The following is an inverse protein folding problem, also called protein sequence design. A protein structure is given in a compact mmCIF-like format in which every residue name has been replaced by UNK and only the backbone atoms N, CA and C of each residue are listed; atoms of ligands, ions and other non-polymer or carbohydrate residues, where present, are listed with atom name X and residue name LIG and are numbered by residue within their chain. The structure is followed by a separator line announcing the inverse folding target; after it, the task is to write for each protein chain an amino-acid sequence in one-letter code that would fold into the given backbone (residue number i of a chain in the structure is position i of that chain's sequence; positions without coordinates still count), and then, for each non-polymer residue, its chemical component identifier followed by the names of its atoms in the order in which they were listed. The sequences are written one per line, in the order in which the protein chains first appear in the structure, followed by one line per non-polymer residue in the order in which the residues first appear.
data_IF_973853081219
#
_entry.id   IF_973853081219
#
_cell.length_a   1.000
_cell.length_b   1.000
_cell.length_c   1.000
_cell.angle_alpha   90.00
_cell.angle_beta   90.00
_cell.angle_gamma   90.00
#
_symmetry.space_group_name_H-M   'P 1'
#
loop_
_entity.id
_entity.type
_entity.pdbx_description
1 polymer ?
#
# COMPACT_ATOMS: atom_id res chain seq x y z
N UNK A 1 44.19 20.27 12.27
CA UNK A 1 43.81 19.19 12.80
C UNK A 1 42.01 19.62 12.52
N UNK A 2 41.63 18.95 10.96
CA UNK A 2 40.59 19.34 11.05
C UNK A 2 39.54 18.00 11.34
N UNK A 3 38.59 18.40 12.18
CA UNK A 3 37.76 17.48 12.96
C UNK A 3 37.12 16.89 11.10
N UNK A 4 36.90 16.08 10.87
CA UNK A 4 35.51 15.72 10.07
C UNK A 4 34.41 15.30 10.82
N UNK A 5 33.45 16.15 10.97
CA UNK A 5 32.20 15.91 11.53
C UNK A 5 31.43 15.41 9.98
N UNK A 6 31.79 14.58 9.49
CA UNK A 6 30.36 13.61 8.71
C UNK A 6 29.91 12.68 9.36
N UNK A 7 28.95 13.26 10.20
CA UNK A 7 27.89 12.66 10.71
C UNK A 7 27.01 11.91 9.45
N UNK A 8 27.07 10.80 9.19
CA UNK A 8 25.88 9.91 8.35
C UNK A 8 24.56 11.06 8.73
N UNK A 9 23.89 11.40 7.90
CA UNK A 9 22.38 12.23 8.07
C UNK A 9 21.36 11.00 8.21
N UNK A 10 21.36 10.92 9.56
CA UNK A 10 20.58 9.50 9.99
C UNK A 10 18.84 9.74 9.05
N UNK A 11 18.84 8.16 8.29
CA UNK A 11 17.68 8.79 7.62
C UNK A 11 16.27 8.36 7.98
N UNK A 12 15.52 8.81 7.41
CA UNK A 12 13.90 9.12 8.13
C UNK A 12 13.24 8.11 7.68
N UNK A 13 12.35 6.94 8.80
CA UNK A 13 11.92 5.70 8.39
C UNK A 13 10.77 6.21 7.20
N UNK A 14 10.36 5.71 6.50
CA UNK A 14 9.15 5.63 5.44
C UNK A 14 8.91 4.51 6.01
N UNK A 15 7.58 4.39 6.09
CA UNK A 15 6.71 2.79 6.29
C UNK A 15 6.05 2.77 5.32
N UNK A 16 6.34 1.28 4.21
CA UNK A 16 5.60 0.84 3.63
C UNK A 16 4.94 -0.75 3.64
N UNK A 17 3.73 0.03 4.26
CA UNK A 17 2.39 -1.06 4.75
C UNK A 17 1.89 -1.31 3.18
N UNK A 18 2.16 -2.94 3.20
CA UNK A 18 1.06 -3.48 2.02
C UNK A 18 -0.36 -3.87 3.07
N UNK A 19 -1.51 -3.69 2.24
CA UNK A 19 -2.74 -4.45 3.09
C UNK A 19 -3.79 -5.61 1.95
N UNK A 20 -3.26 -7.32 2.40
CA UNK A 20 -3.41 -7.54 0.96
C UNK A 20 -4.64 -8.52 1.51
N UNK A 21 -5.62 -8.96 0.45
CA UNK A 21 -7.20 -9.64 0.71
C UNK A 21 -6.27 -10.80 0.51
N UNK A 22 -6.35 -11.89 1.37
CA UNK A 22 -6.52 -13.36 1.42
C UNK A 22 -7.79 -14.15 1.10
N UNK A 23 -8.87 -13.51 1.13
CA UNK A 23 -10.42 -13.80 0.82
C UNK A 23 -10.74 -15.16 0.16
N UNK A 24 -11.69 -15.58 0.39
CA UNK A 24 -11.97 -16.92 -0.83
C UNK A 24 -12.51 -16.51 -1.91
N UNK A 25 -12.27 -15.33 -2.52
CA UNK A 25 -12.53 -14.51 -3.84
C UNK A 25 -10.93 -14.46 -4.71
N UNK A 26 -10.29 -14.58 -3.81
CA UNK A 26 -8.62 -14.68 -3.99
C UNK A 26 -8.07 -16.17 -4.90
N UNK A 27 -8.99 -17.46 -4.11
CA UNK A 27 -8.48 -18.58 -5.13
C UNK A 27 -9.26 -18.12 -6.71
N UNK A 28 -9.91 -17.42 -6.90
CA UNK A 28 -10.59 -17.50 -8.75
C UNK A 28 -9.32 -17.26 -9.22
N UNK A 29 -9.39 -18.19 -10.32
CA UNK A 29 -8.41 -17.29 -11.25
C UNK A 29 -6.93 -17.19 -11.12
N UNK A 30 -6.91 -17.62 -10.13
CA UNK A 30 -5.05 -17.52 -10.17
C UNK A 30 -4.41 -16.59 -9.19
N UNK A 31 -5.56 -15.77 -8.75
CA UNK A 31 -5.83 -14.27 -8.35
C UNK A 31 -4.15 -14.33 -6.98
N UNK A 32 -4.38 -15.42 -6.04
CA UNK A 32 -3.52 -14.98 -5.35
C UNK A 32 -2.44 -15.94 -5.32
N UNK A 33 -1.84 -16.14 -6.70
CA UNK A 33 -0.46 -16.70 -6.94
C UNK A 33 -0.09 -15.61 -7.87
N UNK A 34 -1.21 -14.24 -8.05
CA UNK A 34 -0.76 -13.87 -9.02
C UNK A 34 -0.29 -12.46 -7.95
N UNK A 35 -1.31 -12.59 -7.09
CA UNK A 35 -0.38 -11.31 -6.01
C UNK A 35 1.06 -11.15 -5.12
N UNK A 36 0.95 -12.86 -5.26
CA UNK A 36 2.25 -13.46 -4.46
C UNK A 36 3.54 -13.18 -5.48
N UNK A 37 3.22 -13.05 -6.75
CA UNK A 37 4.15 -13.17 -7.57
C UNK A 37 4.45 -11.64 -7.92
N UNK A 38 4.01 -10.65 -7.73
CA UNK A 38 3.70 -9.53 -7.57
C UNK A 38 4.72 -8.75 -6.49
N UNK A 39 3.87 -9.31 -5.79
CA UNK A 39 4.88 -8.99 -4.32
C UNK A 39 6.38 -9.34 -4.43
N UNK A 40 6.57 -10.71 -4.60
CA UNK A 40 8.28 -11.35 -4.89
C UNK A 40 8.85 -10.48 -6.12
N UNK A 41 7.91 -9.76 -7.13
CA UNK A 41 8.81 -8.89 -8.08
C UNK A 41 8.78 -7.18 -7.87
N UNK A 42 8.20 -6.94 -7.14
CA UNK A 42 8.14 -5.58 -6.58
C UNK A 42 9.13 -5.50 -5.27
N UNK A 43 9.58 -6.61 -4.75
CA UNK A 43 10.68 -6.20 -2.94
C UNK A 43 12.16 -6.15 -3.83
N UNK A 44 12.48 -6.25 -5.05
CA UNK A 44 14.05 -5.94 -6.04
C UNK A 44 13.98 -4.88 -6.27
N UNK A 45 12.76 -3.92 -6.79
CA UNK A 45 12.33 -2.68 -7.06
C UNK A 45 12.43 -1.51 -5.80
N UNK A 46 12.07 -1.87 -5.10
CA UNK A 46 11.92 -1.20 -3.49
C UNK A 46 13.25 -1.07 -3.05
N UNK A 47 13.70 -2.51 -2.73
CA UNK A 47 15.64 -2.18 -2.57
C UNK A 47 16.29 -1.23 -3.46
N UNK A 48 15.91 -1.26 -4.91
CA UNK A 48 16.47 -0.23 -5.51
C UNK A 48 16.50 1.13 -5.27
N UNK A 49 15.18 1.58 -5.03
CA UNK A 49 14.10 2.81 -4.76
C UNK A 49 15.11 3.02 -3.40
N UNK A 50 15.29 2.11 -2.06
CA UNK A 50 15.70 2.67 -1.23
C UNK A 50 17.37 2.89 -0.84
N UNK A 51 18.55 2.08 -1.87
CA UNK A 51 19.74 2.63 -2.41
C UNK A 51 19.48 3.93 -2.83
N UNK A 52 18.32 4.09 -3.99
CA UNK A 52 18.71 5.11 -4.51
C UNK A 52 18.04 6.35 -3.79
N UNK A 53 17.50 6.41 -2.64
CA UNK A 53 17.06 7.55 -1.52
C UNK A 53 17.90 7.17 -0.77
N UNK A 54 19.09 8.33 -0.54
CA UNK A 54 19.70 8.71 0.54
C UNK A 54 18.88 9.45 2.29
N UNK A 55 17.86 9.61 1.74
CA UNK A 55 16.87 10.51 2.68
C UNK A 55 15.68 9.64 3.77
N UNK A 56 15.89 8.20 2.98
CA UNK A 56 14.86 7.12 3.68
C UNK A 56 15.03 6.16 3.73
N UNK A 57 14.87 5.58 4.98
CA UNK A 57 15.04 3.97 5.41
C UNK A 57 13.73 3.71 5.16
N UNK A 58 13.44 2.47 4.26
CA UNK A 58 12.08 2.22 3.50
C UNK A 58 11.92 0.73 4.40
N UNK A 59 11.14 1.04 5.37
CA UNK A 59 10.77 0.33 6.01
C UNK A 59 9.33 -0.80 5.84
N UNK A 60 9.68 -1.87 5.40
CA UNK A 60 8.08 -3.04 5.10
C UNK A 60 7.11 -3.59 5.84
N UNK A 61 5.86 -3.55 5.73
CA UNK A 61 4.67 -3.98 6.75
C UNK A 61 3.92 -5.06 5.70
N UNK A 62 3.68 -5.85 6.14
CA UNK A 62 2.19 -6.47 5.52
C UNK A 62 1.48 -7.20 6.31
N UNK A 63 0.10 -6.83 6.08
CA UNK A 63 -1.10 -7.20 6.60
C UNK A 63 -1.82 -7.73 5.89
N UNK A 64 -2.46 -9.03 6.47
CA UNK A 64 -3.16 -10.05 4.84
C UNK A 64 -4.72 -10.02 5.95
N UNK A 65 -5.65 -9.77 4.87
CA UNK A 65 -6.89 -10.02 5.59
C UNK A 65 -7.93 -10.93 4.81
N UNK A 66 -8.23 -11.53 5.70
CA UNK A 66 -9.64 -12.15 5.04
C UNK A 66 -10.87 -12.00 6.32
N UNK A 67 -10.99 -13.38 7.11
CA UNK A 67 -12.08 -13.20 7.90
C UNK A 67 -11.63 -12.03 9.37
N UNK A 68 -10.54 -11.95 9.45
CA UNK A 68 -9.58 -11.59 10.51
C UNK A 68 -8.40 -10.97 10.07
N UNK A 69 -7.95 -10.08 10.71
CA UNK A 69 -6.62 -9.47 9.94
C UNK A 69 -5.23 -9.94 10.66
N UNK A 70 -4.37 -10.46 10.04
CA UNK A 70 -3.03 -10.90 10.58
C UNK A 70 -2.00 -10.11 9.85
N UNK A 71 -0.97 -9.78 10.62
CA UNK A 71 0.37 -9.56 10.59
C UNK A 71 1.33 -10.58 9.58
N UNK A 72 1.42 -10.65 8.68
CA UNK A 72 2.49 -11.37 7.96
C UNK A 72 4.07 -11.02 8.32
N UNK A 73 4.67 -9.61 8.36
CA UNK A 73 5.59 -8.87 8.55
C UNK A 73 4.60 -7.93 9.55
N UNK A 74 5.17 -7.75 10.91
CA UNK A 74 4.61 -7.18 11.99
C UNK A 74 5.68 -5.88 12.02
N UNK A 75 7.00 -6.41 12.48
CA UNK A 75 7.44 -5.82 12.74
C UNK A 75 7.98 -4.78 11.10
N UNK A 76 8.06 -3.05 11.37
CA UNK A 76 8.98 -2.53 10.09
C UNK A 76 9.91 -2.74 10.09
N UNK A 77 10.47 -3.73 9.14
CA UNK A 77 11.35 -5.05 8.75
C UNK A 77 12.22 -3.77 7.32
N UNK A 78 13.21 -3.45 7.41
CA UNK A 78 13.95 -2.81 6.25
C UNK A 78 13.76 -3.84 4.88
N UNK A 79 14.10 -3.21 4.55
CA UNK A 79 13.19 -3.56 2.94
C UNK A 79 14.60 -4.63 2.21
N UNK A 80 15.55 -4.18 2.56
CA UNK A 80 16.81 -5.52 2.25
C UNK A 80 16.62 -7.11 2.97
N UNK A 81 16.03 -6.77 4.44
CA UNK A 81 15.99 -8.15 5.61
C UNK A 81 14.86 -8.75 4.79
N UNK A 82 13.65 -8.13 4.17
CA UNK A 82 12.42 -8.60 4.06
C UNK A 82 13.08 -9.94 2.95
N UNK A 83 11.85 -11.06 3.46
CA UNK A 83 11.92 -12.50 3.07
C UNK A 83 10.52 -12.59 2.40
N UNK A 84 10.23 -12.82 1.14
CA UNK A 84 8.78 -13.23 1.21
C UNK A 84 8.10 -14.65 1.37
N UNK A 85 7.00 -14.64 2.11
CA UNK A 85 6.45 -16.27 2.35
C UNK A 85 5.20 -15.95 1.72
N UNK A 86 4.68 -16.66 1.23
CA UNK A 86 3.91 -17.07 0.29
C UNK A 86 2.39 -17.06 1.20
N UNK A 87 1.31 -16.14 0.62
CA UNK A 87 0.21 -16.28 1.15
C UNK A 87 -0.64 -17.05 -0.02
N UNK A 88 -1.47 -17.80 1.34
CA UNK A 88 -2.76 -18.81 0.62
C UNK A 88 -4.36 -17.72 1.34
N UNK A 89 -4.92 -18.25 0.00
CA UNK A 89 -6.14 -17.38 0.29
C UNK A 89 -6.73 -18.62 1.26
N UNK A 90 -8.30 -17.98 2.50
CA UNK A 90 -8.58 -18.45 2.94
C UNK A 90 -9.88 -19.26 2.84
N UNK A 91 -10.05 -20.97 1.89
CA UNK A 91 -11.34 -21.30 1.44
C UNK A 91 -12.57 -20.54 1.86
N UNK A 92 -13.64 -19.93 1.14
CA UNK A 92 -14.69 -19.32 2.04
C UNK A 92 -14.62 -18.43 2.72
N UNK A 93 -13.36 -17.65 2.77
CA UNK A 93 -12.78 -16.47 3.87
C UNK A 93 -14.25 -15.25 3.13
N UNK A 94 -14.41 -14.61 4.04
CA UNK A 94 -14.62 -12.97 4.22
C UNK A 94 -13.77 -11.71 3.66
N UNK A 95 -13.97 -10.88 3.50
CA UNK A 95 -13.56 -9.47 2.78
C UNK A 95 -13.80 -8.61 4.16
N UNK A 96 -13.05 -8.87 5.29
CA UNK A 96 -13.21 -7.97 6.37
C UNK A 96 -12.50 -6.77 6.57
N UNK A 97 -12.93 -6.24 5.52
CA UNK A 97 -11.74 -4.99 4.99
C UNK A 97 -11.37 -3.90 6.23
N UNK A 98 -12.87 -3.55 7.17
CA UNK A 98 -13.30 -2.33 7.94
C UNK A 98 -12.47 -3.07 8.96
N UNK A 99 -12.15 -4.24 9.52
CA UNK A 99 -11.57 -4.66 10.39
C UNK A 99 -9.54 -4.84 10.17
N UNK A 100 -9.54 -4.87 9.57
CA UNK A 100 -8.13 -4.51 8.54
C UNK A 100 -7.75 -3.30 9.01
N UNK A 101 -8.84 -2.47 8.29
CA UNK A 101 -8.18 -0.77 8.25
C UNK A 101 -8.41 -0.73 9.99
N UNK A 102 -9.23 -1.52 10.92
CA UNK A 102 -8.73 -0.77 12.28
C UNK A 102 -7.69 -1.49 12.91
N UNK A 103 -7.25 -2.72 12.72
CA UNK A 103 -6.18 -3.50 12.59
C UNK A 103 -4.54 -2.48 12.24
N UNK A 104 -4.69 -2.02 11.14
CA UNK A 104 -3.72 -1.44 10.54
C UNK A 104 -3.53 0.34 11.66
N UNK A 105 -5.12 0.96 11.56
CA UNK A 105 -4.99 2.47 12.46
C UNK A 105 -4.29 2.28 13.85
N UNK A 106 -4.06 0.85 14.51
CA UNK A 106 -3.83 0.42 16.15
C UNK A 106 -2.68 0.38 16.13
N UNK A 107 -2.06 0.24 14.47
CA UNK A 107 -0.81 -0.59 14.70
C UNK A 107 0.06 1.01 13.89
N UNK A 108 -0.46 1.83 13.80
CA UNK A 108 0.07 3.62 13.43
C UNK A 108 0.29 4.40 14.56
N UNK A 109 -0.77 3.97 15.81
CA UNK A 109 0.02 4.55 17.10
C UNK A 109 0.82 4.12 17.60
N UNK A 110 1.54 3.11 17.00
CA UNK A 110 2.89 2.67 17.78
C UNK A 110 3.81 3.39 16.72
N UNK A 111 3.70 4.30 15.70
CA UNK A 111 4.83 4.83 14.95
C UNK A 111 5.43 6.14 15.83
N UNK A 112 6.83 6.02 15.88
CA UNK A 112 7.78 7.16 17.01
C UNK A 112 7.13 8.64 16.10
N UNK A 113 6.05 9.26 17.52
CA UNK A 113 6.05 10.92 17.36
C UNK A 113 6.54 11.70 16.96
N UNK A 114 8.41 11.44 17.36
CA UNK A 114 9.28 12.49 17.38
C UNK A 114 9.40 13.31 15.76
N UNK A 115 8.40 13.06 14.91
CA UNK A 115 8.32 14.17 13.72
C UNK A 115 9.44 13.56 12.31
N UNK A 116 10.01 12.86 12.92
CA UNK A 116 11.39 12.55 11.97
C UNK A 116 10.75 11.48 10.88
N UNK A 117 9.61 10.65 11.10
CA UNK A 117 9.54 10.01 9.93
C UNK A 117 8.64 10.58 8.53
N UNK A 118 8.82 9.92 7.74
CA UNK A 118 8.14 10.10 6.50
C UNK A 118 6.45 10.29 6.43
N UNK A 119 5.71 10.60 6.09
CA UNK A 119 3.88 9.87 6.03
C UNK A 119 4.08 8.38 5.55
N UNK A 120 3.63 7.19 5.78
CA UNK A 120 3.32 6.09 5.56
C UNK A 120 2.48 5.85 3.95
N UNK A 121 3.62 5.25 3.16
CA UNK A 121 2.70 4.84 2.16
C UNK A 121 2.08 3.26 2.11
N UNK A 122 0.41 3.32 1.53
CA UNK A 122 -0.09 2.05 2.01
C UNK A 122 -0.89 1.96 0.63
N UNK A 123 -0.47 0.29 0.57
CA UNK A 123 -1.24 -0.19 -0.87
C UNK A 123 -2.33 -1.17 -0.46
N UNK A 124 -3.43 -1.14 -0.41
CA UNK A 124 -4.39 -1.75 -0.72
C UNK A 124 -4.07 -2.81 -2.20
N UNK A 125 -4.89 -4.33 -1.64
CA UNK A 125 -4.52 -5.02 -2.94
C UNK A 125 -6.09 -6.03 -2.58
N UNK A 126 -7.13 -5.71 -3.13
CA UNK A 126 -8.63 -6.64 -2.94
C UNK A 126 -9.41 -7.17 -4.07
N UNK A 127 -9.84 -7.76 -4.35
CA UNK A 127 -10.71 -8.37 -5.44
C UNK A 127 -12.47 -8.21 -4.76
N UNK A 128 -12.57 -8.28 -3.60
CA UNK A 128 -14.51 -8.41 -3.14
C UNK A 128 -14.21 -7.04 -2.49
N UNK A 129 -15.59 -7.27 -2.68
CA UNK A 129 -16.66 -6.13 -1.82
C UNK A 129 -16.33 -6.62 -0.05
N UNK A 130 -15.88 -5.75 0.36
CA UNK A 130 -16.15 -5.51 1.67
C UNK A 130 -17.18 -6.15 2.69
N UNK A 131 -17.00 -7.04 3.34
CA UNK A 131 -17.68 -7.71 4.27
C UNK A 131 -18.02 -7.47 5.40
N UNK A 132 -19.08 -7.59 6.26
CA UNK A 132 -18.70 -7.01 7.90
C UNK A 132 -19.43 -7.71 8.56
N UNK A 133 -19.03 -9.39 9.11
CA UNK A 133 -19.37 -10.52 9.82
C UNK A 133 -18.81 -10.14 10.64
N UNK A 134 -17.49 -9.47 11.52
CA UNK A 134 -16.94 -8.55 12.26
C UNK A 134 -17.57 -8.14 13.12
N UNK A 135 -18.98 -7.25 12.76
CA UNK A 135 -19.36 -5.81 13.00
C UNK A 135 -18.77 -4.87 12.78
N UNK A 136 -17.67 -4.74 12.74
CA UNK A 136 -16.99 -3.13 11.56
C UNK A 136 -17.33 -3.40 10.21
N UNK A 137 -17.87 -2.16 9.58
CA UNK A 137 -18.04 -2.09 8.65
C UNK A 137 -17.18 -1.37 8.47
N UNK A 138 -16.71 -1.29 6.54
CA UNK A 138 -15.48 -0.74 5.35
C UNK A 138 -15.47 0.74 6.44
N UNK A 139 -17.07 1.51 6.57
CA UNK A 139 -16.82 2.98 6.65
C UNK A 139 -16.42 3.41 8.20
N UNK A 140 -16.76 2.43 8.98
CA UNK A 140 -16.34 2.94 10.75
C UNK A 140 -14.60 2.43 10.50
N UNK A 141 -14.09 1.14 9.90
CA UNK A 141 -12.46 1.12 9.93
C UNK A 141 -12.15 2.07 8.70
N UNK A 142 -12.24 2.58 8.09
CA UNK A 142 -11.55 3.67 7.18
C UNK A 142 -11.80 5.17 8.17
N UNK A 143 -13.16 5.56 8.89
CA UNK A 143 -12.67 6.22 9.24
C UNK A 143 -12.28 6.52 11.09
N UNK A 144 -12.10 5.17 11.82
CA UNK A 144 -10.89 4.88 12.40
C UNK A 144 -9.68 5.38 11.72
N UNK A 145 -9.23 4.45 10.64
CA UNK A 145 -7.68 5.05 9.80
C UNK A 145 -7.66 6.55 9.89
N UNK A 146 -8.95 6.86 9.21
CA UNK A 146 -8.47 8.22 9.16
C UNK A 146 -8.37 9.51 9.96
N UNK A 147 -9.15 8.90 11.29
CA UNK A 147 -8.81 9.89 12.35
C UNK A 147 -7.47 9.58 13.12
N UNK A 148 -6.64 8.38 12.62
CA UNK A 148 -5.15 8.45 13.23
C UNK A 148 -3.93 9.08 12.76
N UNK A 149 -3.31 10.05 13.37
CA UNK A 149 -2.28 11.32 12.14
C UNK A 149 -1.15 10.50 11.87
N UNK A 150 -1.27 9.13 11.65
CA UNK A 150 -0.19 8.71 10.13
C UNK A 150 -1.41 8.61 9.03
N UNK A 151 -2.51 7.61 9.80
CA UNK A 151 -3.73 7.15 8.77
C UNK A 151 -4.01 8.22 7.65
N UNK A 152 -4.26 9.75 8.35
CA UNK A 152 -4.45 10.79 7.70
C UNK A 152 -3.55 11.35 6.66
N UNK A 153 -2.48 11.28 7.00
CA UNK A 153 -1.19 11.76 5.85
C UNK A 153 -0.92 10.60 5.48
N UNK A 154 -0.83 9.41 5.30
CA UNK A 154 -0.64 8.54 4.68
C UNK A 154 -0.94 8.39 2.61
N UNK A 155 0.00 8.42 2.51
CA UNK A 155 0.07 8.16 0.80
C UNK A 155 -1.10 6.83 0.58
N UNK A 156 -2.32 6.78 0.51
CA UNK A 156 -3.06 5.64 0.07
C UNK A 156 -3.44 5.19 -1.60
N UNK A 157 -2.82 4.22 -1.88
CA UNK A 157 -3.31 3.47 -3.16
C UNK A 157 -3.96 2.60 -3.21
N UNK A 158 -4.78 2.19 -4.10
CA UNK A 158 -5.65 1.24 -4.38
C UNK A 158 -5.52 0.28 -5.79
N UNK A 159 -5.59 -1.29 -5.78
CA UNK A 159 -5.48 -1.84 -6.63
C UNK A 159 -6.63 -2.94 -6.45
N UNK A 160 -7.45 -2.81 -7.54
CA UNK A 160 -8.85 -3.82 -7.89
C UNK A 160 -7.70 -5.32 -8.43
N UNK A 161 -8.10 -6.35 -8.38
CA UNK A 161 -7.60 -7.55 -9.04
C UNK A 161 -9.42 -8.11 -9.95
N UNK A 162 -9.18 -8.28 -11.00
CA UNK A 162 -9.78 -9.12 -11.72
C UNK A 162 -11.33 -7.75 -11.93
N UNK A 163 -11.97 -8.42 -13.03
CA UNK A 163 -12.87 -7.65 -13.50
C UNK A 163 -14.12 -6.92 -12.48
N UNK A 164 -14.52 -8.15 -11.54
CA UNK A 164 -15.26 -8.18 -10.67
C UNK A 164 -14.75 -6.86 -9.16
N UNK A 165 -13.95 -6.54 -9.07
CA UNK A 165 -13.59 -6.05 -7.94
C UNK A 165 -14.09 -4.84 -7.87
N UNK A 166 -14.40 -4.52 -6.34
CA UNK A 166 -15.35 -2.97 -5.68
C UNK A 166 -15.02 -1.96 -5.75
N UNK A 167 -14.47 -1.45 -7.23
CA UNK A 167 -13.98 -0.54 -7.47
C UNK A 167 -14.31 1.02 -6.66
N UNK A 168 -15.62 0.77 -5.83
CA UNK A 168 -15.85 1.96 -5.49
C UNK A 168 -15.63 2.40 -3.94
N UNK A 169 -15.65 1.25 -2.94
CA UNK A 169 -14.40 0.76 -1.55
C UNK A 169 -13.26 0.97 -2.27
N UNK A 170 -12.68 0.62 -3.35
CA UNK A 170 -11.43 0.97 -3.04
C UNK A 170 -11.02 2.84 -3.50
N UNK A 171 -12.00 3.20 -4.43
CA UNK A 171 -12.18 4.62 -4.55
C UNK A 171 -12.03 5.08 -3.21
N UNK A 172 -12.91 5.21 -2.59
CA UNK A 172 -13.28 5.81 -1.02
C UNK A 172 -12.06 5.52 -0.21
N UNK A 173 -11.13 4.21 -0.29
CA UNK A 173 -10.01 3.96 0.59
C UNK A 173 -9.25 5.03 -0.12
N UNK A 174 -8.30 5.14 -1.49
CA UNK A 174 -7.67 6.45 -1.72
C UNK A 174 -7.90 7.65 -1.40
N UNK A 175 -9.47 8.18 -0.85
CA UNK A 175 -9.87 9.12 -0.72
C UNK A 175 -9.38 10.80 -1.53
N UNK A 176 -8.34 10.60 -2.46
CA UNK A 176 -7.95 11.17 -3.94
C UNK A 176 -8.29 11.11 -4.81
N UNK A 177 -9.01 12.03 -5.83
CA UNK A 177 -9.91 11.75 -7.19
C UNK A 177 -8.13 12.36 -8.03
N UNK A 178 -7.17 12.82 -7.43
CA UNK A 178 -5.98 13.01 -8.33
C UNK A 178 -5.14 11.24 -8.32
N UNK A 179 -5.40 10.56 -7.37
CA UNK A 179 -4.93 9.44 -7.44
C UNK A 179 -5.47 8.47 -8.38
N UNK A 180 -4.97 7.73 -9.24
CA UNK A 180 -5.25 7.12 -9.97
C UNK A 180 -5.75 5.61 -9.24
N UNK A 181 -7.00 4.98 -9.39
CA UNK A 181 -7.62 3.95 -8.98
C UNK A 181 -6.99 2.68 -10.46
N UNK A 182 -6.62 1.99 -9.66
CA UNK A 182 -5.94 0.99 -10.86
C UNK A 182 -6.85 -0.33 -10.49
N UNK A 183 -6.86 -1.56 -12.09
CA UNK A 183 -7.35 -2.67 -11.85
C UNK A 183 -6.65 -3.34 -12.51
N UNK A 184 -6.00 -4.55 -12.19
CA UNK A 184 -5.38 -5.35 -12.64
C UNK A 184 -6.51 -7.20 -13.73
N UNK A 185 -6.54 -6.74 -14.26
CA UNK A 185 -7.06 -8.34 -15.01
C UNK A 185 -6.63 -9.16 -15.21
N UNK A 186 -5.50 -8.87 -15.00
CA UNK A 186 -4.69 -10.59 -15.43
C UNK A 186 -3.28 -10.18 -14.78
N UNK A 187 -2.81 -11.79 -14.54
CA UNK A 187 -1.40 -11.18 -13.18
C UNK A 187 -0.17 -10.31 -13.86
N UNK A 188 -0.09 -9.68 -14.70
CA UNK A 188 1.01 -9.07 -15.38
C UNK A 188 0.63 -7.86 -15.27
N UNK A 189 -0.24 -7.48 -15.24
CA UNK A 189 -0.50 -5.88 -15.25
C UNK A 189 -0.75 -5.91 -13.50
N UNK A 190 -1.47 -6.97 -12.77
CA UNK A 190 -1.26 -6.72 -11.62
C UNK A 190 0.72 -6.61 -10.99
N UNK A 191 1.18 -6.85 -11.45
CA UNK A 191 2.72 -6.71 -11.18
C UNK A 191 3.22 -5.42 -11.43
N UNK A 192 3.32 -5.11 -12.95
CA UNK A 192 3.13 -3.81 -13.63
C UNK A 192 2.53 -2.33 -12.59
N UNK A 193 1.38 -2.64 -12.15
CA UNK A 193 0.64 -1.74 -11.43
C UNK A 193 1.59 -1.91 -9.81
N UNK A 194 1.78 -2.91 -9.05
CA UNK A 194 1.93 -3.16 -7.70
C UNK A 194 3.36 -1.70 -7.81
N UNK A 195 4.60 -2.67 -8.96
CA UNK A 195 5.32 -2.13 -9.05
C UNK A 195 5.34 -0.68 -9.51
N UNK A 196 4.79 -0.29 -9.87
CA UNK A 196 4.57 1.38 -10.25
C UNK A 196 3.72 2.11 -8.92
N UNK A 197 2.83 1.57 -8.45
CA UNK A 197 2.47 2.14 -6.89
C UNK A 197 3.52 2.31 -6.00
N UNK A 198 4.04 1.15 -5.96
CA UNK A 198 5.37 1.52 -4.98
C UNK A 198 6.06 2.37 -5.07
N UNK A 199 6.80 2.45 -6.65
CA UNK A 199 7.67 4.00 -6.75
C UNK A 199 7.12 5.18 -6.43
N UNK A 200 5.94 5.17 -7.01
CA UNK A 200 5.26 6.78 -6.84
C UNK A 200 4.90 6.64 -5.40
N UNK A 201 4.95 5.55 -4.47
CA UNK A 201 4.00 6.15 -3.35
C UNK A 201 5.42 6.66 -2.28
N UNK A 202 6.81 6.28 -2.84
CA UNK A 202 8.21 6.41 -2.50
C UNK A 202 8.46 8.02 -2.47
N UNK A 203 8.23 7.99 -4.07
CA UNK A 203 8.69 9.49 -4.63
C UNK A 203 7.62 10.57 -3.79
N UNK A 204 6.59 10.53 -3.44
CA UNK A 204 5.01 11.35 -2.88
C UNK A 204 5.66 11.34 -1.45
N UNK A 205 5.93 10.42 -0.28
CA UNK A 205 6.14 10.44 0.80
C UNK A 205 7.22 10.79 1.10
N UNK A 206 8.16 10.81 0.49
CA UNK A 206 9.70 11.16 0.61
C UNK A 206 10.21 12.67 0.33
N UNK A 207 9.29 13.12 -0.02
CA UNK A 207 9.37 15.04 -0.73
C UNK A 207 9.29 15.47 1.08
N UNK A 208 9.72 17.09 1.09
CA UNK A 208 9.38 17.53 1.63
C UNK A 208 7.91 18.35 1.44
N UNK A 209 7.42 18.32 2.28
CA UNK A 209 6.05 19.05 2.30
C UNK A 209 5.70 20.25 1.58
N UNK A 210 5.89 19.78 0.34
CA UNK A 210 5.12 21.36 -0.49
C UNK A 210 3.90 21.09 -1.10
N UNK A 211 2.67 21.40 -1.03
CA UNK A 211 1.49 21.97 -1.23
C UNK A 211 0.80 20.41 -2.06
N UNK A 212 -0.40 20.22 -1.91
CA UNK A 212 -1.03 19.54 -2.49
C UNK A 212 -1.23 19.43 -3.65
N UNK A 213 -1.13 18.44 -4.90
CA UNK A 213 -0.82 18.22 -6.11
C UNK A 213 0.64 17.82 -7.02
N UNK A 214 0.40 16.72 -7.65
CA UNK A 214 1.45 16.36 -8.77
C UNK A 214 3.28 15.79 -8.26
N UNK A 215 2.74 14.37 -8.07
CA UNK A 215 4.00 13.93 -7.40
C UNK A 215 3.98 12.09 -8.36
N UNK A 216 3.41 11.70 -8.80
CA UNK A 216 3.17 10.68 -9.42
C UNK A 216 3.26 10.55 -10.42
N UNK A 217 4.13 9.93 -11.31
CA UNK A 217 4.68 9.66 -12.21
C UNK A 217 3.45 9.02 -13.29
N UNK A 218 3.15 9.32 -14.52
CA UNK A 218 1.99 8.90 -15.11
C UNK A 218 1.82 7.08 -14.94
N UNK A 219 0.49 6.84 -14.73
CA UNK A 219 0.01 5.39 -14.07
C UNK A 219 0.77 4.78 -15.68
N UNK A 220 0.59 3.18 -15.64
CA UNK A 220 0.86 2.28 -16.67
C UNK A 220 -0.34 2.88 -17.73
N UNK A 221 0.07 2.46 -18.89
CA UNK A 221 -1.10 2.32 -19.73
C UNK A 221 -1.97 1.11 -19.58
N UNK A 222 -3.10 1.85 -20.04
CA UNK A 222 -4.52 0.95 -19.23
C UNK A 222 -4.82 0.94 -17.72
N UNK A 223 -4.36 2.02 -16.89
CA UNK A 223 -4.55 2.13 -15.65
C UNK A 223 -5.87 2.92 -15.93
N UNK A 224 -7.22 2.39 -14.82
CA UNK A 224 -8.75 2.84 -15.06
C UNK A 224 -8.55 4.72 -14.34
N UNK A 225 -8.41 5.48 -15.18
CA UNK A 225 -8.04 6.44 -15.01
C UNK A 225 -9.58 7.61 -15.90
N UNK A 226 -9.94 8.45 -15.30
CA UNK A 226 -10.98 9.42 -15.85
C UNK A 226 -10.02 9.91 -17.21
N UNK A 227 -10.64 9.87 -18.22
CA UNK A 227 -9.92 10.93 -19.11
C UNK A 227 -9.42 12.01 -19.54
N UNK A 228 -9.69 12.52 -17.76
CA UNK A 228 -8.75 14.02 -18.19
C UNK A 228 -7.39 13.74 -18.52
N UNK A 229 -6.67 12.42 -18.73
CA UNK A 229 -5.08 12.93 -18.94
C UNK A 229 -4.94 12.33 -20.50
N UNK A 230 -5.75 12.65 -20.84
CA UNK A 230 -5.82 12.57 -22.79
C UNK A 230 -6.23 14.12 -23.68
N UNK A 231 -5.93 15.05 -22.47
CA UNK A 231 -6.30 16.46 -22.99
C UNK A 231 -4.55 17.05 -22.88
N UNK A 232 -3.69 16.69 -21.88
CA UNK A 232 -2.39 17.12 -21.99
C UNK A 232 -1.37 16.65 -23.15
N UNK A 233 -1.56 16.88 -24.68
CA UNK A 233 -0.80 16.27 -25.53
C UNK A 233 0.03 17.81 -26.36
#
# INVERSE_FOLDING_TARGET
MSDRLGGALARKPLHFIFVLDVSGSMLRGGRIQALNNAITEVLPHLRDEARANPHAELLVRVLAFANEAKWVIEDPTPVDRVHWQRLEAVPRGFTELGSALQTLAGALDDLDESHSAFPPAIILVSDGRPTQSTGVSFAEGLQTLLNNKWGATAVRLALGVGRDADMHSLRRFIGDEDVPLLRADNPEQLVEYIVWASKAASKVASRPVVGPGSGMGAPPPNAIGDPIWSTLG
#
